data_IF_415517669072
#
_entry.id   IF_415517669072
#
_cell.length_a   1.000
_cell.length_b   1.000
_cell.length_c   1.000
_cell.angle_alpha   90.00
_cell.angle_beta   90.00
_cell.angle_gamma   90.00
#
_symmetry.space_group_name_H-M   'P 1'
#
loop_
_entity.id
_entity.type
_entity.pdbx_description
1 polymer ?
#
# COMPACT_ATOMS: atom_id res chain seq x y z
N UNK A 1 -8.86 3.72 -16.44
CA UNK A 1 -8.20 5.21 -16.15
C UNK A 1 -6.99 5.37 -16.27
N UNK A 2 -6.37 6.55 -17.49
CA UNK A 2 -5.15 6.59 -17.57
C UNK A 2 -4.41 7.65 -16.18
N UNK A 3 -2.89 7.27 -15.93
CA UNK A 3 -2.01 8.25 -15.20
C UNK A 3 -2.23 9.69 -15.19
N UNK A 4 -2.57 10.27 -16.58
CA UNK A 4 -2.72 11.65 -17.29
C UNK A 4 -4.10 12.23 -16.29
N UNK A 5 -5.06 11.27 -16.58
CA UNK A 5 -6.32 11.18 -15.92
C UNK A 5 -6.35 11.91 -14.61
N UNK A 6 -5.37 11.05 -13.92
CA UNK A 6 -5.23 11.52 -12.17
C UNK A 6 -4.59 12.29 -11.93
N UNK A 7 -3.26 12.89 -12.90
CA UNK A 7 -2.51 13.72 -12.54
C UNK A 7 -3.25 15.13 -12.79
N UNK A 8 -3.92 15.28 -13.63
CA UNK A 8 -4.89 16.16 -14.25
C UNK A 8 -5.71 16.99 -13.99
N UNK A 9 -6.37 16.46 -12.81
CA UNK A 9 -7.48 16.84 -12.16
C UNK A 9 -7.33 17.69 -10.67
N UNK A 10 -7.91 18.57 -10.55
CA UNK A 10 -7.92 19.50 -9.40
C UNK A 10 -8.64 18.74 -8.42
N UNK A 11 -9.34 17.75 -8.74
CA UNK A 11 -9.52 16.93 -7.47
C UNK A 11 -9.49 15.68 -7.04
N UNK A 12 -7.91 15.68 -7.12
CA UNK A 12 -6.96 14.41 -7.11
C UNK A 12 -6.07 14.80 -6.36
N UNK A 13 -6.87 14.23 -4.78
CA UNK A 13 -6.31 14.26 -3.63
C UNK A 13 -4.79 13.70 -3.76
N UNK A 14 -4.84 12.37 -4.36
CA UNK A 14 -3.91 11.06 -4.55
C UNK A 14 -2.24 11.86 -5.01
N UNK A 15 -2.82 13.17 -5.63
CA UNK A 15 -1.17 13.47 -6.10
C UNK A 15 -0.81 14.47 -4.99
N UNK A 16 -1.87 14.72 -4.87
CA UNK A 16 -1.27 15.93 -3.54
C UNK A 16 -0.47 15.24 -2.01
N UNK A 17 -1.30 14.01 -1.38
CA UNK A 17 -0.77 13.70 -0.41
C UNK A 17 -0.64 12.19 -0.68
N UNK A 18 -0.42 11.26 -1.38
CA UNK A 18 0.08 10.35 -1.55
C UNK A 18 -1.22 9.10 -1.12
N UNK A 19 -2.32 9.86 -0.80
CA UNK A 19 -3.31 9.01 0.06
C UNK A 19 -4.58 9.84 -0.07
N UNK A 20 -5.53 9.08 1.11
CA UNK A 20 -6.72 9.83 1.44
C UNK A 20 -6.73 9.82 2.81
N UNK A 21 -7.90 10.56 3.85
CA UNK A 21 -8.18 10.73 5.03
C UNK A 21 -9.83 10.82 4.75
N UNK A 22 -9.83 9.34 5.29
CA UNK A 22 -11.51 9.09 5.40
C UNK A 22 -11.83 8.90 6.89
N UNK A 23 -12.77 10.03 7.33
CA UNK A 23 -13.24 9.35 8.73
C UNK A 23 -11.64 9.62 10.27
N UNK A 24 -11.19 10.85 9.48
CA UNK A 24 -9.76 9.98 10.82
C UNK A 24 -8.76 9.28 10.20
N UNK A 25 -9.47 8.51 9.70
CA UNK A 25 -8.67 7.48 9.17
C UNK A 25 -7.33 7.49 7.90
N UNK A 26 -6.40 7.43 8.06
CA UNK A 26 -5.39 7.72 7.11
C UNK A 26 -4.91 6.02 5.79
N UNK A 27 -5.43 6.21 4.63
CA UNK A 27 -4.77 5.67 3.88
C UNK A 27 -4.00 6.16 2.67
N UNK A 28 -3.10 5.43 2.19
CA UNK A 28 -2.15 5.37 1.42
C UNK A 28 -1.97 4.64 0.20
N UNK A 29 -1.61 5.03 -1.38
CA UNK A 29 -1.73 4.52 -2.39
C UNK A 29 0.55 3.62 -1.73
N UNK A 30 0.13 2.45 -1.99
CA UNK A 30 1.74 1.58 -1.91
C UNK A 30 1.17 0.70 -3.49
N UNK A 31 3.30 0.67 -3.95
CA UNK A 31 3.66 -0.39 -4.62
C UNK A 31 4.08 -1.63 -4.11
N UNK A 32 4.15 -2.61 -5.17
CA UNK A 32 4.05 -4.10 -4.76
C UNK A 32 5.16 -4.67 -3.70
N UNK A 33 5.90 -3.68 -3.33
CA UNK A 33 7.00 -4.03 -1.82
C UNK A 33 6.54 -3.10 -0.51
N UNK A 34 5.16 -2.33 -0.99
CA UNK A 34 4.56 -1.52 0.60
C UNK A 34 5.13 -0.09 0.30
N UNK A 35 5.96 0.29 -0.50
CA UNK A 35 6.58 2.10 -0.47
C UNK A 35 5.48 3.21 -0.84
N UNK A 36 4.87 3.98 -0.02
CA UNK A 36 3.79 4.71 -0.61
C UNK A 36 4.24 5.35 -1.67
N UNK A 37 3.33 5.87 -2.17
CA UNK A 37 3.45 6.80 -3.85
C UNK A 37 4.20 8.26 -3.13
N UNK A 38 4.70 8.72 -1.99
CA UNK A 38 5.61 9.76 -1.97
C UNK A 38 6.82 8.74 -1.72
N UNK A 39 6.98 7.67 -1.28
CA UNK A 39 8.54 6.96 -0.91
C UNK A 39 8.74 6.78 -2.49
N UNK A 40 7.97 6.14 -3.61
CA UNK A 40 8.28 5.82 -4.57
C UNK A 40 8.73 7.01 -5.68
N UNK A 41 7.75 8.22 -5.98
CA UNK A 41 7.99 9.53 -5.97
C UNK A 41 9.84 9.91 -6.22
N UNK A 42 9.85 9.76 -4.63
CA UNK A 42 11.16 10.51 -4.33
C UNK A 42 12.26 9.05 -5.13
N UNK A 43 12.29 8.11 -5.26
CA UNK A 43 12.59 7.44 -5.83
C UNK A 43 12.85 7.51 -7.12
N UNK A 44 11.80 7.84 -7.77
CA UNK A 44 11.41 8.31 -9.31
C UNK A 44 12.57 9.18 -9.22
N UNK A 45 12.46 10.33 -8.72
CA UNK A 45 12.57 11.36 -9.24
C UNK A 45 13.98 11.65 -9.24
N UNK A 46 15.20 11.03 -8.13
CA UNK A 46 16.14 10.93 -7.83
C UNK A 46 16.81 9.60 -8.70
N UNK A 47 16.12 8.73 -9.29
CA UNK A 47 16.43 7.87 -10.41
C UNK A 47 16.51 9.03 -11.93
N UNK A 48 15.92 9.62 -12.27
CA UNK A 48 15.09 10.14 -13.65
C UNK A 48 14.15 9.60 -14.14
N UNK A 49 13.24 9.00 -13.27
CA UNK A 49 12.21 8.27 -14.11
C UNK A 49 11.25 9.11 -14.41
N UNK A 50 10.52 9.18 -14.99
CA UNK A 50 9.44 10.13 -15.53
C UNK A 50 7.55 9.70 -14.30
N UNK A 51 7.86 8.23 -13.84
CA UNK A 51 6.68 7.58 -13.34
C UNK A 51 7.29 7.42 -11.94
N UNK A 52 6.59 7.58 -10.61
CA UNK A 52 6.23 6.75 -9.34
C UNK A 52 6.52 5.44 -9.27
N UNK A 53 5.45 5.04 -10.33
CA UNK A 53 4.59 3.93 -10.06
C UNK A 53 4.31 3.25 -11.60
N UNK A 54 5.32 2.32 -12.37
CA UNK A 54 5.26 2.01 -13.46
C UNK A 54 3.77 1.22 -14.30
N UNK A 55 3.45 2.04 -15.65
CA UNK A 55 1.73 1.06 -16.30
C UNK A 55 2.43 -0.31 -16.04
N UNK A 56 1.23 -0.77 -15.18
CA UNK A 56 1.33 -2.66 -15.19
C UNK A 56 2.07 -3.12 -14.03
N UNK A 57 2.37 -1.92 -13.14
CA UNK A 57 2.95 -2.72 -11.54
C UNK A 57 1.78 -2.47 -10.78
N UNK A 58 1.75 -3.68 -9.91
CA UNK A 58 0.33 -2.84 -9.08
C UNK A 58 0.44 -1.74 -8.23
N UNK A 59 -0.58 -1.49 -8.02
CA UNK A 59 -1.10 -0.27 -6.73
C UNK A 59 -1.73 -0.36 -5.69
N UNK A 60 -1.87 -0.91 -4.46
CA UNK A 60 -3.02 -1.11 -3.60
C UNK A 60 -2.82 0.16 -2.61
N UNK A 61 -4.45 0.69 -2.17
CA UNK A 61 -4.70 1.45 -1.72
C UNK A 61 -4.82 0.83 -0.12
N UNK A 62 -3.92 1.08 0.75
CA UNK A 62 -3.66 0.57 2.54
C UNK A 62 -3.86 1.41 3.13
N UNK A 63 -4.74 1.28 4.51
CA UNK A 63 -5.31 1.72 5.36
C UNK A 63 -3.31 1.59 6.29
N UNK A 64 -2.98 2.95 6.61
CA UNK A 64 -1.69 3.40 7.14
C UNK A 64 -0.73 2.18 7.80
N UNK A 65 -1.41 1.78 9.08
CA UNK A 65 -1.27 0.67 9.89
C UNK A 65 -1.22 -0.47 9.49
N UNK A 66 -1.20 -0.77 8.32
CA UNK A 66 -1.72 -2.32 7.88
C UNK A 66 0.18 -2.02 6.89
N UNK A 67 -0.14 -1.25 6.74
CA UNK A 67 1.47 -1.20 5.42
C UNK A 67 2.76 -1.76 5.95
N UNK A 68 3.10 -1.74 7.06
CA UNK A 68 4.18 -2.47 7.83
C UNK A 68 4.06 -4.06 7.52
N UNK A 69 2.84 -4.75 7.59
CA UNK A 69 2.74 -5.84 7.42
C UNK A 69 2.33 -6.31 6.33
N UNK A 70 2.32 -5.52 5.15
CA UNK A 70 2.13 -5.67 4.11
C UNK A 70 3.73 -5.76 3.59
N UNK A 71 4.25 -4.44 3.82
CA UNK A 71 5.92 -4.44 3.40
C UNK A 71 6.56 -5.70 4.22
N UNK A 72 6.05 -6.57 5.11
CA UNK A 72 6.88 -7.67 5.55
C UNK A 72 6.24 -9.30 5.13
N UNK A 73 5.01 -9.59 4.61
CA UNK A 73 4.65 -10.66 4.26
C UNK A 73 4.97 -10.72 2.71
N UNK A 74 4.65 -9.18 2.24
CA UNK A 74 4.37 -9.54 0.60
C UNK A 74 2.94 -9.23 -0.05
N UNK A 75 2.52 -8.69 -0.99
CA UNK A 75 1.38 -8.33 -1.48
C UNK A 75 0.36 -9.91 -1.59
N UNK A 76 0.56 -10.86 -1.93
CA UNK A 76 0.37 -12.30 -2.25
C UNK A 76 0.21 -12.85 -0.84
N UNK A 77 1.07 -12.81 -0.13
CA UNK A 77 0.71 -12.94 1.61
C UNK A 77 -0.34 -12.46 2.31
N UNK A 78 -0.22 -11.18 1.92
CA UNK A 78 -0.89 -10.23 2.66
C UNK A 78 -3.01 -10.17 2.16
N UNK A 79 -2.61 -10.15 0.72
CA UNK A 79 -4.09 -10.61 0.12
C UNK A 79 -4.67 -11.74 0.51
N UNK A 80 -4.16 -12.59 0.48
CA UNK A 80 -4.57 -14.09 0.69
C UNK A 80 -5.06 -14.16 2.23
N UNK A 81 -4.13 -13.69 3.43
CA UNK A 81 -5.03 -13.71 4.37
C UNK A 81 -6.02 -12.91 4.88
N UNK A 82 -6.22 -11.42 3.72
CA UNK A 82 -6.79 -10.76 3.72
C UNK A 82 -8.41 -11.18 3.57
N UNK A 83 -8.12 -11.86 2.71
CA UNK A 83 -9.37 -12.60 1.49
C UNK A 83 -9.64 -13.92 2.70
N UNK A 84 -9.21 -14.88 3.13
CA UNK A 84 -9.57 -15.81 4.19
C UNK A 84 -10.38 -15.01 5.45
N UNK A 85 -9.95 -13.93 6.18
CA UNK A 85 -10.43 -13.76 7.16
C UNK A 85 -11.48 -12.83 6.69
N UNK A 86 -11.70 -11.95 5.47
CA UNK A 86 -12.92 -10.76 5.47
C UNK A 86 -13.98 -10.38 5.90
N UNK A 87 -14.12 -11.16 7.23
CA UNK A 87 -15.52 -10.63 8.36
C UNK A 87 -14.76 -10.90 9.56
N UNK A 88 -13.35 -11.08 9.64
CA UNK A 88 -12.87 -10.54 11.06
C UNK A 88 -13.17 -9.19 11.00
N UNK A 89 -13.02 -8.76 12.54
CA UNK A 89 -12.50 -7.36 12.65
C UNK A 89 -11.22 -7.02 12.76
N UNK A 90 -11.28 -5.62 12.75
CA UNK A 90 -9.56 -5.06 12.93
C UNK A 90 -8.78 -5.55 13.68
N UNK A 91 -9.16 -5.93 14.94
CA UNK A 91 -7.85 -6.44 16.18
C UNK A 91 -7.68 -7.55 16.11
N UNK A 92 -8.65 -8.80 15.36
CA UNK A 92 -8.37 -9.94 15.09
C UNK A 92 -7.57 -10.26 13.81
N UNK A 93 -7.92 -9.24 12.83
CA UNK A 93 -7.43 -8.81 11.85
C UNK A 93 -5.64 -9.14 11.90
N UNK A 94 -5.27 -7.95 12.74
CA UNK A 94 -4.19 -7.33 13.28
C UNK A 94 -3.74 -8.41 14.28
N UNK A 95 -3.67 -9.14 14.69
CA UNK A 95 -3.49 -10.32 15.43
C UNK A 95 -2.77 -11.39 14.51
N UNK A 96 -3.70 -11.59 13.45
CA UNK A 96 -3.19 -12.90 12.29
C UNK A 96 -1.85 -12.34 11.63
N UNK A 97 -2.35 -10.79 11.04
CA UNK A 97 -0.65 -10.36 10.65
C UNK A 97 0.29 -10.46 11.09
N UNK A 98 0.25 -10.19 12.96
CA UNK A 98 1.48 -10.08 13.70
C UNK A 98 1.87 -11.78 13.77
N UNK A 99 0.99 -12.19 14.10
CA UNK A 99 1.76 -13.95 13.99
C UNK A 99 1.83 -14.51 12.36
N UNK A 100 1.96 -13.84 11.40
CA UNK A 100 2.06 -14.20 10.14
C UNK A 100 3.43 -13.73 10.13
N UNK A 101 3.58 -12.88 10.33
CA UNK A 101 5.01 -12.02 10.66
C UNK A 101 6.20 -12.49 11.39
N UNK A 102 5.52 -12.78 12.64
CA UNK A 102 6.53 -13.29 12.99
C UNK A 102 6.88 -15.06 12.62
N UNK A 103 6.00 -15.72 11.68
CA UNK A 103 6.52 -17.54 11.32
C UNK A 103 7.26 -16.67 10.16
N UNK A 104 7.20 -15.90 9.25
CA UNK A 104 7.95 -15.64 8.50
C UNK A 104 9.46 -15.31 8.51
N UNK A 105 9.45 -14.51 10.02
CA UNK A 105 11.27 -14.65 10.37
C UNK A 105 11.70 -15.58 10.52
N UNK A 106 11.31 -16.21 10.68
CA UNK A 106 11.46 -17.89 11.72
C UNK A 106 12.06 -18.90 10.36
N UNK A 107 11.83 -18.21 9.25
CA UNK A 107 12.12 -19.06 8.12
C UNK A 107 13.68 -18.82 7.51
N UNK A 108 13.41 -17.01 7.96
CA UNK A 108 15.07 -16.82 7.52
C UNK A 108 16.23 -17.14 8.21
#
# INVERSE_FOLDING_TARGET
MTEEAWMSSLLSIARHHGGVNIKGIEYSIVDKRGHTLLECSFEAEKAGKDKAIMPGEPADLLRNDFINFYKKLGRDTFISILEKNRCEDEKALKKIYREACAACNKKQ
#
